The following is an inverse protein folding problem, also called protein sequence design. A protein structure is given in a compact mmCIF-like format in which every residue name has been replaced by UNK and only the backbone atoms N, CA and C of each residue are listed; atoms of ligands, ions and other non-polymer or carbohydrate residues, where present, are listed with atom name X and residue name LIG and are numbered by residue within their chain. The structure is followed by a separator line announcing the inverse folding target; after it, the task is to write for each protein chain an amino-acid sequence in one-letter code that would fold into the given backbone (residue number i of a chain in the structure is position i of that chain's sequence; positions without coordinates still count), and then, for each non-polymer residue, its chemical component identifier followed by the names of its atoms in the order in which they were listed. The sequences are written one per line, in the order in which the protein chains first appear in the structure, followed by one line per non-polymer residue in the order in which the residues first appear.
data_IF_180543393389
#
_entry.id   IF_180543393389
#
_cell.length_a   1.000
_cell.length_b   1.000
_cell.length_c   1.000
_cell.angle_alpha   90.00
_cell.angle_beta   90.00
_cell.angle_gamma   90.00
#
_symmetry.space_group_name_H-M   'P 1'
#
loop_
_entity.id
_entity.type
_entity.pdbx_description
1 polymer ?
#
# COMPACT_ATOMS: atom_id res chain seq x y z
N UNK A 1 3.50 -12.38 -30.17
CA UNK A 1 4.61 -11.68 -29.95
C UNK A 1 6.02 -10.85 -29.75
N UNK A 2 6.57 -10.45 -31.01
CA UNK A 2 7.99 -10.94 -31.44
C UNK A 2 8.89 -9.91 -30.17
N UNK A 3 10.31 -10.14 -29.85
CA UNK A 3 11.13 -9.52 -29.50
C UNK A 3 11.16 -8.13 -29.98
N UNK A 4 10.88 -7.33 -31.14
CA UNK A 4 10.62 -5.67 -31.22
C UNK A 4 10.24 -5.12 -30.13
N UNK A 5 9.15 -5.41 -29.80
CA UNK A 5 8.65 -4.52 -28.25
C UNK A 5 9.55 -4.71 -26.99
N UNK A 6 10.16 -5.29 -26.49
CA UNK A 6 11.70 -5.15 -25.48
C UNK A 6 12.57 -4.14 -26.31
N UNK A 7 12.75 -4.76 -26.99
CA UNK A 7 14.26 -3.94 -27.79
C UNK A 7 13.97 -2.45 -28.26
N UNK A 8 12.20 -1.65 -28.73
CA UNK A 8 12.31 -0.35 -28.51
C UNK A 8 12.07 0.20 -27.83
N UNK A 9 11.29 0.18 -26.37
CA UNK A 9 11.39 0.07 -25.01
C UNK A 9 12.15 0.37 -24.82
N UNK A 10 13.63 -0.60 -24.81
CA UNK A 10 14.79 -0.35 -23.62
C UNK A 10 15.66 0.85 -24.61
N UNK A 11 15.79 1.12 -25.78
CA UNK A 11 16.28 2.23 -26.86
C UNK A 11 15.85 3.26 -26.35
N UNK A 12 14.34 3.58 -26.43
CA UNK A 12 13.57 4.96 -25.68
C UNK A 12 14.41 5.34 -24.65
N UNK A 13 14.29 4.10 -23.31
CA UNK A 13 14.70 4.74 -22.48
C UNK A 13 16.17 5.19 -22.45
N UNK A 14 16.81 4.07 -22.98
CA UNK A 14 18.17 4.38 -22.90
C UNK A 14 18.78 5.94 -23.21
N UNK A 15 17.57 6.65 -24.38
CA UNK A 15 17.66 7.67 -25.32
C UNK A 15 17.33 8.80 -23.97
N UNK A 16 16.40 8.46 -23.29
CA UNK A 16 15.83 9.71 -22.56
C UNK A 16 17.09 9.59 -21.15
N UNK A 17 17.76 8.48 -21.15
CA UNK A 17 18.67 8.60 -19.72
C UNK A 17 19.90 9.18 -20.12
N UNK A 18 20.26 9.45 -21.69
CA UNK A 18 21.90 9.67 -22.22
C UNK A 18 22.20 11.38 -21.51
N UNK A 19 21.24 12.36 -21.61
CA UNK A 19 21.80 13.64 -20.47
C UNK A 19 22.05 13.89 -19.04
N UNK A 20 21.62 12.74 -18.67
CA UNK A 20 21.66 12.69 -17.02
C UNK A 20 23.19 12.09 -16.77
N UNK A 21 23.70 11.05 -17.61
CA UNK A 21 24.90 10.09 -16.95
C UNK A 21 25.71 9.77 -17.78
N UNK A 22 25.53 10.58 -19.07
CA UNK A 22 26.55 10.72 -20.34
C UNK A 22 26.45 8.98 -21.02
N UNK A 23 26.95 9.04 -22.32
CA UNK A 23 27.23 8.00 -23.55
C UNK A 23 27.19 6.23 -22.51
N UNK A 24 28.48 6.46 -21.73
CA UNK A 24 28.74 5.12 -21.02
C UNK A 24 27.81 4.31 -20.20
N UNK A 25 27.33 5.29 -19.46
CA UNK A 25 26.37 5.11 -18.18
C UNK A 25 24.52 4.62 -19.02
N UNK A 26 24.67 5.79 -20.13
CA UNK A 26 23.54 5.60 -20.91
C UNK A 26 23.38 3.83 -21.71
N UNK A 27 24.29 2.86 -21.92
CA UNK A 27 24.91 2.47 -22.78
C UNK A 27 24.84 0.67 -21.89
N UNK A 28 25.22 0.93 -20.56
CA UNK A 28 24.97 0.14 -19.76
C UNK A 28 23.81 -0.40 -19.21
N UNK A 29 22.97 1.33 -19.09
CA UNK A 29 21.34 0.97 -18.77
C UNK A 29 20.92 0.43 -19.73
N UNK A 30 20.82 0.75 -20.92
CA UNK A 30 20.28 -0.14 -22.41
C UNK A 30 20.36 -1.84 -22.13
N UNK A 31 22.01 -2.19 -22.00
CA UNK A 31 21.82 -3.42 -21.48
C UNK A 31 21.40 -3.78 -20.54
N UNK A 32 21.26 -3.53 -19.42
CA UNK A 32 20.60 -3.92 -18.63
C UNK A 32 18.66 -4.19 -18.31
N UNK A 33 18.08 -2.99 -18.61
CA UNK A 33 16.91 -2.94 -18.93
C UNK A 33 16.62 -4.03 -20.11
N UNK A 34 17.43 -4.28 -21.30
CA UNK A 34 16.83 -5.22 -22.08
C UNK A 34 17.36 -6.73 -21.57
N UNK A 35 17.74 -6.79 -20.81
CA UNK A 35 17.97 -8.10 -20.50
C UNK A 35 16.90 -8.56 -19.09
N UNK A 36 16.49 -7.90 -18.36
CA UNK A 36 15.71 -7.73 -17.48
C UNK A 36 14.31 -8.19 -18.09
N UNK A 37 13.82 -6.86 -18.94
CA UNK A 37 12.64 -7.11 -20.18
C UNK A 37 12.51 -8.58 -20.35
N UNK A 38 13.68 -8.50 -21.20
CA UNK A 38 13.60 -10.57 -21.93
C UNK A 38 13.19 -11.63 -21.04
N UNK A 39 14.09 -11.37 -19.83
CA UNK A 39 13.80 -12.20 -18.79
C UNK A 39 12.28 -12.09 -18.22
N UNK A 40 11.74 -10.96 -18.32
CA UNK A 40 10.45 -10.75 -17.61
C UNK A 40 9.72 -11.23 -18.79
N UNK A 41 9.37 -11.11 -20.05
CA UNK A 41 8.61 -11.72 -21.35
C UNK A 41 9.00 -13.04 -21.47
N UNK A 42 10.31 -13.51 -20.96
CA UNK A 42 10.43 -15.24 -20.68
C UNK A 42 9.13 -15.83 -19.62
N UNK A 43 9.71 -15.35 -18.72
CA UNK A 43 8.89 -15.69 -17.14
C UNK A 43 7.54 -15.27 -17.83
N UNK A 44 6.50 -14.35 -18.01
CA UNK A 44 5.22 -14.43 -18.53
C UNK A 44 4.62 -15.21 -19.08
N UNK A 45 5.43 -15.64 -20.29
CA UNK A 45 5.29 -17.00 -21.35
C UNK A 45 4.76 -18.10 -20.33
N UNK A 46 5.10 -18.17 -19.51
CA UNK A 46 5.23 -19.73 -18.42
C UNK A 46 4.04 -19.34 -17.64
N UNK A 47 3.74 -17.79 -17.64
CA UNK A 47 2.42 -17.48 -16.17
C UNK A 47 1.32 -18.37 -16.10
N UNK A 48 1.08 -19.16 -17.43
CA UNK A 48 0.04 -19.98 -17.38
C UNK A 48 0.18 -21.67 -16.72
N UNK A 49 1.32 -21.86 -16.81
CA UNK A 49 1.97 -22.95 -16.40
C UNK A 49 2.09 -22.94 -14.54
N UNK A 50 2.15 -21.77 -13.99
CA UNK A 50 2.22 -21.40 -12.66
C UNK A 50 0.42 -21.05 -12.15
N UNK A 51 -0.01 -20.45 -12.81
CA UNK A 51 -1.18 -19.90 -12.66
C UNK A 51 -2.27 -21.17 -11.71
N UNK A 52 -2.31 -22.46 -12.67
CA UNK A 52 -3.22 -23.33 -12.38
C UNK A 52 -2.54 -24.42 -11.28
N UNK A 53 -1.98 -24.86 -10.87
CA UNK A 53 -1.19 -25.31 -9.28
C UNK A 53 -1.65 -24.58 -8.30
N UNK A 54 -1.15 -23.56 -8.99
CA UNK A 54 -1.34 -21.89 -7.36
C UNK A 54 -2.17 -22.02 -7.27
N UNK A 55 -3.92 -21.68 -8.20
CA UNK A 55 -4.81 -21.70 -8.23
C UNK A 55 -5.82 -23.05 -7.01
N UNK A 56 -5.15 -24.08 -7.63
CA UNK A 56 -5.53 -25.33 -7.33
C UNK A 56 -4.91 -25.97 -5.97
N UNK A 57 -3.92 -25.29 -5.45
CA UNK A 57 -3.43 -25.03 -3.99
C UNK A 57 -4.30 -24.33 -3.02
N UNK A 58 -4.41 -22.63 -3.93
CA UNK A 58 -4.77 -22.00 -2.83
C UNK A 58 -6.66 -22.22 -2.92
N UNK A 59 -7.34 -22.69 -3.75
CA UNK A 59 -8.53 -23.37 -3.84
C UNK A 59 -8.87 -24.70 -2.61
N UNK A 60 -7.72 -25.34 -2.59
CA UNK A 60 -7.23 -26.24 -1.24
C UNK A 60 -7.74 -25.56 -0.28
N UNK A 61 -6.83 -24.61 0.34
CA UNK A 61 -5.87 -23.61 1.27
C UNK A 61 -7.52 -22.73 2.11
N UNK A 62 -8.33 -22.27 0.85
CA UNK A 62 -9.73 -21.31 1.21
C UNK A 62 -10.72 -22.11 1.17
N UNK A 63 -11.34 -23.32 1.09
CA UNK A 63 -12.59 -23.94 0.98
C UNK A 63 -13.43 -24.60 1.88
N UNK A 64 -12.15 -25.63 2.47
CA UNK A 64 -13.08 -26.58 3.75
C UNK A 64 -11.93 -26.57 5.24
N UNK A 65 -11.54 -25.98 5.53
CA UNK A 65 -10.58 -25.90 6.94
C UNK A 65 -11.02 -25.05 7.73
N UNK A 66 -10.82 -23.86 6.84
CA UNK A 66 -11.04 -22.51 7.60
C UNK A 66 -12.41 -22.00 7.41
N UNK A 67 -13.33 -22.46 6.80
CA UNK A 67 -14.66 -21.65 6.58
C UNK A 67 -15.86 -22.45 7.45
N UNK A 68 -15.82 -23.92 8.69
CA UNK A 68 -16.17 -24.31 9.60
C UNK A 68 -16.10 -23.53 10.60
N UNK A 69 -15.04 -23.69 11.30
CA UNK A 69 -14.31 -22.43 12.30
C UNK A 69 -14.57 -21.54 12.30
N UNK A 70 -15.05 -20.43 11.54
CA UNK A 70 -15.08 -19.08 11.38
C UNK A 70 -16.38 -18.52 11.67
N UNK A 71 -17.23 -19.63 11.49
CA UNK A 71 -18.83 -19.11 11.91
C UNK A 71 -19.09 -19.48 13.88
N UNK A 72 -18.63 -19.45 14.52
CA UNK A 72 -18.79 -20.30 15.78
C UNK A 72 -18.25 -18.70 16.76
N UNK A 73 -19.19 -18.03 16.66
CA UNK A 73 -19.30 -16.71 17.67
C UNK A 73 -18.00 -17.04 19.05
N UNK A 74 -17.70 -18.15 19.77
CA UNK A 74 -16.88 -18.21 20.33
C UNK A 74 -15.18 -18.44 19.93
N UNK A 75 -15.09 -18.87 19.19
CA UNK A 75 -13.82 -19.02 18.54
C UNK A 75 -13.51 -17.67 17.80
N UNK A 76 -14.58 -16.40 17.72
CA UNK A 76 -13.99 -14.96 17.26
C UNK A 76 -13.88 -14.27 18.52
N UNK A 77 -14.90 -14.25 19.55
CA UNK A 77 -14.20 -14.13 20.84
C UNK A 77 -12.81 -14.33 21.92
N UNK A 78 -12.63 -15.39 21.31
CA UNK A 78 -11.33 -16.11 21.88
C UNK A 78 -10.34 -15.61 21.31
N UNK A 79 -10.33 -15.49 19.90
CA UNK A 79 -9.33 -14.92 18.57
C UNK A 79 -9.35 -13.00 19.56
N UNK A 80 -10.44 -12.26 19.36
CA UNK A 80 -10.24 -11.06 19.45
C UNK A 80 -9.83 -10.99 21.11
N UNK A 81 -9.64 -12.29 22.47
CA UNK A 81 -9.14 -12.27 23.63
C UNK A 81 -7.52 -12.25 23.54
N UNK A 82 -7.13 -13.34 22.46
CA UNK A 82 -5.74 -13.73 22.22
C UNK A 82 -4.88 -12.41 21.32
N UNK A 83 -5.34 -11.67 20.89
CA UNK A 83 -5.72 -10.07 20.37
C UNK A 83 -4.91 -9.34 21.16
N UNK A 84 -5.89 -9.00 22.35
CA UNK A 84 -5.67 -8.55 23.51
C UNK A 84 -4.27 -9.37 24.25
N UNK A 85 -4.18 -10.09 24.69
CA UNK A 85 -3.29 -10.83 25.27
C UNK A 85 -1.96 -10.51 24.70
N UNK A 86 -1.63 -11.32 23.59
CA UNK A 86 -0.47 -11.31 22.66
C UNK A 86 0.70 -10.19 22.93
N UNK A 87 0.29 -9.08 22.56
CA UNK A 87 0.86 -7.38 22.58
C UNK A 87 2.12 -7.65 23.95
N UNK A 88 1.60 -8.34 25.72
CA UNK A 88 2.40 -8.25 26.45
C UNK A 88 3.04 -9.45 26.70
N UNK A 89 3.43 -10.54 25.36
CA UNK A 89 4.55 -11.24 25.62
C UNK A 89 5.46 -11.21 24.85
N UNK A 90 5.12 -10.71 23.67
CA UNK A 90 5.92 -10.17 22.24
C UNK A 90 6.94 -8.46 22.70
N UNK A 91 8.31 -9.22 21.95
CA UNK A 91 9.65 -7.98 22.17
C UNK A 91 9.02 -6.61 21.20
N UNK A 92 9.55 -5.37 21.91
CA UNK A 92 9.02 -4.51 21.34
C UNK A 92 9.29 -4.05 19.75
N UNK A 93 9.97 -4.58 19.33
CA UNK A 93 10.71 -4.69 17.36
C UNK A 93 9.21 -5.49 17.13
N UNK A 94 8.68 -6.30 17.73
CA UNK A 94 7.50 -7.07 16.89
C UNK A 94 6.33 -6.14 16.92
N UNK A 95 6.40 -5.80 18.42
CA UNK A 95 4.94 -4.58 18.45
C UNK A 95 5.32 -3.48 17.38
N UNK A 96 6.16 -2.63 17.38
CA UNK A 96 6.67 -1.92 16.18
C UNK A 96 6.54 -1.86 15.08
N UNK A 97 6.91 -3.31 14.30
CA UNK A 97 6.35 -3.66 12.93
C UNK A 97 5.00 -3.88 13.09
N UNK A 98 4.41 -4.21 13.98
CA UNK A 98 2.67 -5.02 14.11
C UNK A 98 1.96 -3.40 13.82
N UNK A 99 2.21 -2.75 15.10
CA UNK A 99 1.69 -1.00 14.88
C UNK A 99 1.70 -0.29 13.59
N UNK A 100 3.00 -0.76 12.94
CA UNK A 100 3.38 -0.28 11.50
C UNK A 100 2.37 -0.99 10.32
N UNK A 101 2.15 -1.78 10.11
CA UNK A 101 1.57 -2.74 9.36
C UNK A 101 0.29 -2.06 9.79
N UNK A 102 -0.46 -2.67 11.07
CA UNK A 102 -1.89 -1.90 11.58
C UNK A 102 -2.18 -0.24 10.55
N UNK A 103 -1.45 0.61 10.96
CA UNK A 103 -0.98 1.98 10.36
C UNK A 103 -1.66 1.63 8.75
N UNK A 104 -0.80 0.68 8.05
CA UNK A 104 -0.66 0.80 6.80
C UNK A 104 -1.77 -0.10 6.24
N UNK A 105 -1.99 -1.38 7.25
CA UNK A 105 -3.83 -1.65 7.14
C UNK A 105 -4.67 -0.63 6.56
N UNK A 106 -5.15 0.19 8.03
CA UNK A 106 -5.70 1.19 7.92
C UNK A 106 -5.65 2.09 6.88
N UNK A 107 -4.82 2.42 6.39
CA UNK A 107 -4.27 3.29 5.31
C UNK A 107 -4.92 2.82 3.57
N UNK A 108 -4.82 1.63 3.84
CA UNK A 108 -5.06 0.86 2.54
C UNK A 108 -6.32 0.58 2.66
N UNK A 109 -6.98 0.29 3.78
CA UNK A 109 -9.10 0.22 3.52
C UNK A 109 -9.08 1.57 3.28
N UNK A 110 -8.96 2.88 3.76
CA UNK A 110 -9.07 3.67 3.73
C UNK A 110 -9.44 4.12 2.16
N UNK A 111 -7.82 4.00 1.76
CA UNK A 111 -7.75 3.82 0.13
C UNK A 111 -8.82 3.25 -0.72
N UNK A 112 -8.99 2.08 -0.58
CA UNK A 112 -10.18 1.38 -1.13
C UNK A 112 -11.77 1.67 -0.69
N UNK A 113 -11.51 2.14 0.25
CA UNK A 113 -12.80 2.82 0.00
C UNK A 113 -13.35 3.98 -0.55
N UNK A 114 -12.06 4.67 -0.56
CA UNK A 114 -12.05 6.35 -1.56
C UNK A 114 -12.50 5.25 -3.58
N UNK A 115 -11.39 5.09 -3.25
CA UNK A 115 -10.97 4.17 -5.22
C UNK A 115 -12.06 3.35 -5.43
N UNK A 116 -12.99 2.41 -4.39
CA UNK A 116 -13.74 1.40 -4.54
C UNK A 116 -15.11 2.28 -4.56
N UNK A 117 -15.66 3.23 -3.85
CA UNK A 117 -16.79 3.87 -3.97
C UNK A 117 -16.69 5.13 -4.82
N UNK A 118 -15.73 5.74 -5.06
CA UNK A 118 -15.34 7.29 -5.75
C UNK A 118 -14.77 6.77 -7.37
N UNK A 119 -14.48 6.24 -7.59
CA UNK A 119 -13.81 6.01 -8.70
C UNK A 119 -13.04 6.45 -9.14
N UNK A 120 -12.10 7.03 -8.66
CA UNK A 120 -11.28 7.71 -8.42
C UNK A 120 -10.04 7.69 -7.63
N UNK A 121 -8.30 8.04 -8.32
CA UNK A 121 -7.32 7.25 -7.51
C UNK A 121 -6.89 8.72 -6.81
N UNK A 122 -6.73 8.48 -5.84
CA UNK A 122 -6.57 9.75 -4.71
C UNK A 122 -5.01 9.54 -4.28
N UNK A 123 -4.29 10.18 -5.12
CA UNK A 123 -3.01 10.54 -4.68
C UNK A 123 -2.65 11.74 -3.80
N UNK A 124 -3.35 12.01 -3.30
CA UNK A 124 -3.18 12.89 -2.52
C UNK A 124 -3.41 12.71 -1.00
N UNK A 125 -3.88 10.96 -0.57
CA UNK A 125 -4.46 10.25 0.80
C UNK A 125 -3.62 10.74 1.77
N UNK A 126 -1.94 10.63 1.20
CA UNK A 126 -1.13 10.60 1.81
C UNK A 126 -0.58 11.88 3.11
N UNK A 127 -0.87 12.93 2.55
CA UNK A 127 -0.88 13.98 3.08
C UNK A 127 -2.08 14.48 3.80
N UNK A 128 -3.13 13.87 4.14
CA UNK A 128 -4.20 13.64 5.20
C UNK A 128 -3.69 12.92 6.33
N UNK A 129 -2.94 11.89 6.37
CA UNK A 129 -2.39 10.97 6.81
C UNK A 129 -1.29 11.56 7.43
N UNK A 130 -0.56 12.37 7.15
CA UNK A 130 0.42 13.08 7.68
C UNK A 130 0.40 14.55 8.55
N UNK A 131 -0.75 15.18 8.18
CA UNK A 131 -1.13 16.37 9.34
C UNK A 131 -1.78 16.11 10.23
N UNK A 132 -2.55 14.37 10.35
CA UNK A 132 -3.05 13.77 11.69
C UNK A 132 -2.21 13.49 12.29
N UNK A 133 -0.57 12.66 11.79
CA UNK A 133 0.20 12.37 12.34
C UNK A 133 1.03 13.20 13.31
N UNK A 134 1.12 14.30 12.30
CA UNK A 134 2.13 15.91 13.09
C UNK A 134 1.30 16.38 14.20
N UNK A 135 -0.11 16.67 14.05
CA UNK A 135 -0.92 17.01 14.85
C UNK A 135 -1.23 16.46 16.29
N UNK A 136 -1.25 15.21 16.03
CA UNK A 136 -0.64 14.44 16.95
C UNK A 136 -0.10 14.10 17.81
N UNK A 137 1.73 14.10 16.94
CA UNK A 137 2.93 14.70 17.49
C UNK A 137 2.93 15.91 18.19
N UNK A 138 2.20 16.58 17.64
CA UNK A 138 2.49 17.91 18.72
C UNK A 138 1.75 18.06 19.83
N UNK A 139 0.71 18.21 19.33
CA UNK A 139 -0.23 18.18 20.40
C UNK A 139 0.58 16.73 22.00
N UNK A 140 0.81 15.87 21.98
CA UNK A 140 1.33 14.36 22.96
C UNK A 140 2.73 15.38 23.23
N UNK A 141 3.70 16.14 21.95
CA UNK A 141 5.38 16.53 22.55
C UNK A 141 5.12 17.81 23.33
N UNK A 142 4.18 18.84 22.64
CA UNK A 142 4.57 20.34 23.20
C UNK A 142 3.63 20.52 24.03
N UNK A 143 1.93 19.80 24.22
CA UNK A 143 0.85 20.08 25.16
C UNK A 143 0.68 18.88 25.97
N UNK A 144 1.13 17.70 26.17
CA UNK A 144 1.36 16.65 27.04
C UNK A 144 -0.15 16.17 27.05
N UNK A 145 -0.81 16.49 26.05
CA UNK A 145 -2.08 15.78 25.87
C UNK A 145 -2.20 14.47 25.74
N UNK A 146 -2.37 13.38 26.89
CA UNK A 146 -2.76 12.18 27.04
C UNK A 146 -2.79 11.47 25.57
N UNK A 147 -2.75 10.32 25.34
CA UNK A 147 -3.34 9.49 23.68
C UNK A 147 -4.14 9.85 22.97
N UNK A 148 -5.77 9.56 24.37
CA UNK A 148 -6.95 9.10 24.29
C UNK A 148 -7.36 10.48 24.28
N UNK A 149 -7.03 11.70 24.42
CA UNK A 149 -7.33 13.04 24.25
C UNK A 149 -6.80 13.30 22.56
N UNK A 150 -5.84 13.05 22.62
CA UNK A 150 -4.83 13.86 21.09
C UNK A 150 -5.35 13.41 19.94
N UNK A 151 -6.01 11.77 20.07
CA UNK A 151 -6.40 11.60 18.99
C UNK A 151 -7.82 12.05 18.84
N UNK A 152 -8.85 12.05 19.19
CA UNK A 152 -10.38 12.92 18.30
C UNK A 152 -9.63 14.42 18.15
N UNK A 153 -8.79 15.20 18.70
CA UNK A 153 -8.39 16.39 18.62
C UNK A 153 -7.65 16.23 17.05
N UNK A 154 -6.52 15.26 17.20
CA UNK A 154 -6.18 15.17 15.47
C UNK A 154 -6.77 14.55 14.23
N UNK A 155 -7.83 13.87 14.89
CA UNK A 155 -9.16 13.50 13.41
C UNK A 155 -9.98 15.34 13.29
N UNK A 156 -10.58 15.65 14.21
CA UNK A 156 -11.07 17.05 13.68
C UNK A 156 -10.21 17.81 13.07
N UNK A 157 -8.92 18.54 13.48
CA UNK A 157 -7.98 19.39 12.44
C UNK A 157 -7.39 18.51 11.25
N UNK A 158 -7.04 17.30 11.33
CA UNK A 158 -7.15 16.34 9.95
C UNK A 158 -8.76 16.92 8.92
N UNK A 159 -10.06 16.48 9.47
CA UNK A 159 -10.87 16.87 8.82
C UNK A 159 -11.33 18.42 8.18
N UNK A 160 -10.96 19.05 9.41
CA UNK A 160 -10.81 21.03 8.95
C UNK A 160 -9.93 21.01 7.61
N UNK A 161 -8.37 20.31 8.09
CA UNK A 161 -7.74 20.86 6.88
C UNK A 161 -8.58 20.05 5.70
N UNK A 162 -8.93 18.86 5.46
CA UNK A 162 -9.77 18.00 4.22
C UNK A 162 -10.56 18.48 3.72
N UNK A 163 -11.79 19.64 5.31
CA UNK A 163 -12.65 20.15 4.41
C UNK A 163 -12.56 21.13 3.49
N UNK A 164 -11.20 22.59 4.33
CA UNK A 164 -10.76 23.14 3.63
C UNK A 164 -10.45 22.95 2.24
N UNK A 165 -9.58 21.86 1.87
CA UNK A 165 -8.89 21.75 0.84
C UNK A 165 -9.64 20.44 -0.45
N UNK A 166 -11.15 20.61 -0.08
CA UNK A 166 -12.24 19.97 -0.67
C UNK A 166 -13.05 21.26 -1.37
N UNK A 167 -13.07 22.48 -0.48
CA UNK A 167 -13.63 23.35 -1.24
C UNK A 167 -13.11 24.32 -2.82
N UNK A 168 -11.69 24.16 -3.00
CA UNK A 168 -11.12 24.41 -3.85
C UNK A 168 -11.21 23.23 -4.86
N UNK A 169 -10.97 22.34 -4.60
CA UNK A 169 -11.12 20.92 -5.47
C UNK A 169 -12.74 20.63 -6.01
N UNK A 170 -13.95 21.44 -5.69
CA UNK A 170 -15.16 21.27 -6.23
C UNK A 170 -15.05 22.28 -7.43
N UNK A 171 -14.51 23.56 -7.34
CA UNK A 171 -14.82 24.39 -8.22
C UNK A 171 -13.79 24.24 -9.56
N UNK A 172 -12.97 23.00 -9.61
CA UNK A 172 -12.49 22.96 -10.56
C UNK A 172 -12.94 21.82 -11.45
N UNK A 173 -14.20 21.16 -10.93
CA UNK A 173 -14.83 19.71 -12.13
C UNK A 173 -15.30 21.08 -13.36
N UNK A 174 -14.88 21.70 -14.22
CA UNK A 174 -15.17 21.93 -15.19
C UNK A 174 -14.93 21.53 -16.58
N UNK A 175 -13.91 20.58 -16.54
CA UNK A 175 -13.63 19.55 -17.96
C UNK A 175 -13.61 18.70 -17.73
#
# INVERSE_FOLDING_TARGET
MSLLKPLIISIWFALLFLPFKGLKAALFFLIILLLTLLLFNSLFRYKNIFKDPLQKIFNLFEFNILTPLYESIYLRYVLFAALLVIPFFVKDYVLDVAILSCIYIILALGLNVVVGFAGLLNLGFVAFYAIGAYTYALLNTKLGIGFWSALPFSMLLTTIAGFLLAIPALRLRGD
#
